data_IF_479325789013
#
_entry.id   IF_479325789013
#
_cell.length_a   1.000
_cell.length_b   1.000
_cell.length_c   1.000
_cell.angle_alpha   90.00
_cell.angle_beta   90.00
_cell.angle_gamma   90.00
#
_symmetry.space_group_name_H-M   'P 1'
#
loop_
_entity.id
_entity.type
_entity.pdbx_description
1 polymer ?
#
# COMPACT_ATOMS: atom_id res chain seq x y z
N UNK A 1 -33.18 -5.72 5.32
CA UNK A 1 -32.30 -4.79 4.80
C UNK A 1 -31.52 -4.58 5.84
N UNK A 2 -30.50 -4.15 6.62
CA UNK A 2 -30.08 -3.37 7.52
C UNK A 2 -30.50 -1.79 7.00
N UNK A 3 -30.85 -0.93 8.56
CA UNK A 3 -30.38 0.39 8.13
C UNK A 3 -29.35 1.10 7.16
N UNK A 4 -29.63 1.70 6.07
CA UNK A 4 -28.65 2.28 5.17
C UNK A 4 -27.89 3.30 6.06
N UNK A 5 -27.21 3.41 7.06
CA UNK A 5 -26.31 4.29 7.58
C UNK A 5 -25.28 5.18 6.11
N UNK A 6 -25.43 6.32 5.84
CA UNK A 6 -24.59 6.57 5.21
C UNK A 6 -23.34 7.02 5.30
N UNK A 7 -22.12 7.15 4.87
CA UNK A 7 -21.02 7.47 5.32
C UNK A 7 -20.82 8.97 5.64
N UNK A 8 -20.34 9.33 6.76
CA UNK A 8 -20.58 10.92 7.03
C UNK A 8 -19.14 11.93 7.04
N UNK A 9 -18.96 12.78 6.69
CA UNK A 9 -17.31 13.16 6.73
C UNK A 9 -16.52 13.20 8.36
N UNK A 10 -17.21 13.27 9.11
CA UNK A 10 -16.41 12.54 10.90
C UNK A 10 -16.30 11.72 10.95
N UNK A 11 -16.88 10.34 10.19
CA UNK A 11 -16.51 8.85 10.17
C UNK A 11 -15.30 9.06 8.59
N UNK A 12 -15.51 9.38 7.94
CA UNK A 12 -14.83 10.20 7.23
C UNK A 12 -12.78 10.15 7.39
N UNK A 13 -13.50 11.24 7.75
CA UNK A 13 -12.32 11.88 9.07
C UNK A 13 -11.59 10.88 9.62
N UNK A 14 -11.59 10.68 10.38
CA UNK A 14 -11.48 9.30 11.39
C UNK A 14 -10.83 8.44 10.92
N UNK A 15 -11.41 7.88 9.63
CA UNK A 15 -10.73 6.37 9.25
C UNK A 15 -9.77 7.06 7.99
N UNK A 16 -9.60 8.15 7.48
CA UNK A 16 -8.33 8.78 6.66
C UNK A 16 -6.95 9.29 7.84
N UNK A 17 -7.65 9.54 9.05
CA UNK A 17 -6.62 9.91 9.80
C UNK A 17 -5.96 8.51 10.75
N UNK A 18 -6.57 7.63 10.45
CA UNK A 18 -5.94 6.38 11.03
C UNK A 18 -5.08 5.87 9.52
N UNK A 19 -5.97 5.49 8.32
CA UNK A 19 -5.16 5.31 7.63
C UNK A 19 -3.64 5.80 7.64
N UNK A 20 -3.49 7.17 7.47
CA UNK A 20 -2.44 8.20 8.01
C UNK A 20 -1.04 7.52 8.31
N UNK A 21 -2.06 7.18 10.01
CA UNK A 21 -0.98 7.08 10.96
C UNK A 21 -0.51 5.08 10.63
N UNK A 22 -1.51 4.06 10.16
CA UNK A 22 -0.78 3.24 9.89
C UNK A 22 0.13 3.04 8.78
N UNK A 23 0.20 4.02 7.68
CA UNK A 23 1.25 3.98 6.28
C UNK A 23 2.46 4.72 7.17
N UNK A 24 2.14 5.34 8.03
CA UNK A 24 3.67 6.00 8.57
C UNK A 24 4.02 5.02 9.43
N UNK A 25 3.52 3.94 9.85
CA UNK A 25 4.56 3.33 10.41
C UNK A 25 5.47 2.33 9.44
N UNK A 26 5.21 2.15 8.22
CA UNK A 26 5.78 1.69 7.14
C UNK A 26 7.05 2.78 7.05
N UNK A 27 6.30 4.07 6.60
CA UNK A 27 7.47 4.87 6.63
C UNK A 27 8.89 5.12 7.66
N UNK A 28 8.23 4.69 8.98
CA UNK A 28 9.05 4.98 9.90
C UNK A 28 10.20 3.77 9.73
N UNK A 29 9.65 2.50 9.52
CA UNK A 29 10.49 1.73 9.23
C UNK A 29 11.41 1.73 8.24
N UNK A 30 11.26 2.37 7.26
CA UNK A 30 11.86 3.15 5.89
C UNK A 30 13.00 3.64 6.15
N UNK A 31 12.57 4.70 7.11
CA UNK A 31 13.56 5.60 7.61
C UNK A 31 14.54 5.09 8.41
N UNK A 32 13.99 4.84 9.38
CA UNK A 32 14.88 3.63 10.85
C UNK A 32 15.80 2.68 9.78
N UNK A 33 15.81 2.40 8.54
CA UNK A 33 16.45 1.07 7.61
C UNK A 33 17.16 2.32 6.54
N UNK A 34 16.89 4.03 6.54
CA UNK A 34 17.80 4.31 6.24
C UNK A 34 19.02 5.21 6.24
N UNK A 35 19.08 5.59 7.48
CA UNK A 35 19.69 6.62 8.63
C UNK A 35 20.78 5.93 9.29
N UNK A 36 21.24 4.39 8.97
CA UNK A 36 22.12 4.42 10.02
C UNK A 36 23.75 3.67 9.23
N UNK A 37 25.10 3.75 9.48
CA UNK A 37 25.69 2.85 9.31
C UNK A 37 25.78 2.10 10.46
N UNK A 38 25.76 0.59 10.34
CA UNK A 38 25.71 -0.60 11.20
C UNK A 38 26.84 -1.72 11.18
N UNK A 39 27.65 -2.04 11.68
CA UNK A 39 28.93 -2.62 11.65
C UNK A 39 28.41 -3.81 11.75
N UNK A 40 28.31 -5.03 10.63
CA UNK A 40 28.31 -6.42 10.49
C UNK A 40 27.05 -6.93 9.46
N UNK A 41 27.12 -8.25 9.11
CA UNK A 41 25.99 -8.58 7.64
C UNK A 41 24.97 -8.40 8.47
N UNK A 42 24.28 -7.14 7.38
CA UNK A 42 23.24 -6.51 7.69
C UNK A 42 21.80 -6.96 8.27
N UNK A 43 21.61 -6.25 9.38
CA UNK A 43 20.11 -6.59 10.11
C UNK A 43 18.92 -6.10 9.99
N UNK A 44 19.62 -5.16 8.46
CA UNK A 44 18.34 -4.55 8.52
C UNK A 44 16.80 -5.49 7.11
N UNK A 45 17.26 -6.50 6.82
CA UNK A 45 16.68 -7.37 5.65
C UNK A 45 15.46 -7.83 6.46
N UNK A 46 15.35 -7.95 7.77
CA UNK A 46 14.66 -8.32 8.91
C UNK A 46 13.66 -7.42 9.07
N UNK A 47 13.73 -6.03 8.62
CA UNK A 47 12.77 -5.33 8.74
C UNK A 47 11.47 -5.10 7.51
N UNK A 48 12.37 -5.66 6.62
CA UNK A 48 11.52 -5.19 5.08
C UNK A 48 10.41 -6.28 5.04
N UNK A 49 9.90 -7.50 5.78
CA UNK A 49 9.09 -7.98 6.07
C UNK A 49 7.73 -7.14 6.90
N UNK A 50 8.64 -6.40 7.66
CA UNK A 50 7.29 -5.72 8.46
C UNK A 50 7.19 -4.58 7.81
N UNK A 51 8.12 -3.56 7.14
CA UNK A 51 7.52 -2.82 6.06
C UNK A 51 6.18 -3.22 5.07
N UNK A 52 6.30 -4.12 4.72
CA UNK A 52 5.24 -5.06 4.06
C UNK A 52 4.10 -5.13 4.49
N UNK A 53 4.05 -5.74 5.82
CA UNK A 53 2.68 -5.78 6.45
C UNK A 53 2.27 -4.47 6.83
N UNK A 54 3.26 -3.30 7.18
CA UNK A 54 2.64 -2.41 7.56
C UNK A 54 2.10 -1.46 6.83
N UNK A 55 2.64 -1.78 5.29
CA UNK A 55 2.40 -1.26 4.31
C UNK A 55 0.78 -2.02 3.65
N UNK A 56 0.85 -2.83 3.29
CA UNK A 56 -0.40 -3.49 3.01
C UNK A 56 -1.81 -3.31 4.27
N UNK A 57 -1.36 -3.54 5.42
CA UNK A 57 -2.06 -3.61 6.61
C UNK A 57 -2.94 -2.76 6.84
N UNK A 58 -2.18 -1.29 6.37
CA UNK A 58 -2.60 0.59 6.48
C UNK A 58 -3.75 -0.13 5.19
N UNK A 59 -3.32 -0.38 4.24
CA UNK A 59 -4.80 -0.21 3.04
C UNK A 59 -5.46 -1.11 3.08
N UNK A 60 -5.43 -2.52 3.41
CA UNK A 60 -6.50 -3.48 3.86
C UNK A 60 -7.57 -2.74 5.45
N UNK A 61 -6.52 -2.06 6.50
CA UNK A 61 -7.58 -1.64 7.26
C UNK A 61 -8.40 -0.36 6.67
N UNK A 62 -8.16 0.70 5.52
CA UNK A 62 -8.53 1.87 5.22
C UNK A 62 -9.65 1.36 4.18
N UNK A 63 -9.59 0.00 3.48
CA UNK A 63 -11.08 -0.29 2.88
C UNK A 63 -12.10 -1.01 4.18
N UNK A 64 -11.15 -1.78 4.96
CA UNK A 64 -12.37 -2.45 5.87
C UNK A 64 -12.99 -1.33 6.74
N UNK A 65 -12.30 -0.23 6.96
CA UNK A 65 -12.82 1.15 8.13
C UNK A 65 -13.80 1.84 7.14
N UNK A 66 -13.83 1.85 5.76
CA UNK A 66 -14.91 3.10 5.27
C UNK A 66 -15.97 1.85 4.72
N UNK A 67 -15.65 0.50 4.75
CA UNK A 67 -17.05 -0.15 4.76
C UNK A 67 -18.25 0.09 5.91
N UNK A 68 -17.07 -0.46 7.05
CA UNK A 68 -17.26 0.24 8.43
C UNK A 68 -18.28 0.92 8.86
N UNK A 69 -17.93 2.04 8.40
CA UNK A 69 -18.32 3.77 8.75
C UNK A 69 -19.68 4.12 8.15
N UNK A 70 -19.52 3.13 6.73
CA UNK A 70 -20.67 3.28 6.33
C UNK A 70 -21.70 2.67 6.53
N UNK A 71 -21.84 1.10 6.62
CA UNK A 71 -23.06 0.27 7.19
C UNK A 71 -22.94 -0.15 8.49
N UNK A 72 -22.35 0.40 9.54
CA UNK A 72 -22.17 0.08 10.87
C UNK A 72 -23.15 1.41 11.21
N UNK A 73 -23.99 0.95 12.57
CA UNK A 73 -24.89 1.71 12.62
C UNK A 73 -24.01 1.85 14.19
N UNK A 74 -23.87 0.93 14.76
CA UNK A 74 -22.59 1.04 15.90
C UNK A 74 -21.40 0.91 15.56
N UNK A 75 -21.07 2.08 14.82
CA UNK A 75 -19.61 2.39 14.65
C UNK A 75 -18.93 2.71 15.64
N UNK A 76 -17.85 2.62 16.15
CA UNK A 76 -16.83 2.58 17.39
C UNK A 76 -15.39 3.25 17.17
N UNK A 77 -15.39 3.84 15.37
CA UNK A 77 -14.10 3.97 15.03
C UNK A 77 -12.99 2.98 14.35
N UNK A 78 -12.05 3.64 13.18
CA UNK A 78 -11.53 2.49 13.31
C UNK A 78 -10.86 1.41 13.69
N UNK A 79 -10.86 0.03 13.46
CA UNK A 79 -9.96 -0.66 14.29
C UNK A 79 -11.17 -1.50 14.87
N UNK A 80 -12.38 -0.75 15.15
CA UNK A 80 -12.88 -1.55 16.37
C UNK A 80 -13.98 -2.89 15.62
N UNK A 81 -14.24 -3.07 14.10
CA UNK A 81 -14.94 -3.89 13.45
C UNK A 81 -14.03 -4.83 12.74
N UNK A 82 -14.41 -6.75 13.08
CA UNK A 82 -13.95 -7.55 12.06
C UNK A 82 -14.16 -6.99 10.15
N UNK A 83 -13.17 -7.54 9.55
CA UNK A 83 -13.02 -7.56 8.30
C UNK A 83 -13.39 -8.59 7.37
N UNK A 84 -13.71 -9.13 6.87
CA UNK A 84 -14.19 -10.25 5.92
C UNK A 84 -12.74 -10.76 4.61
N UNK A 85 -12.23 -9.69 4.11
CA UNK A 85 -11.00 -10.33 3.54
C UNK A 85 -11.27 -9.70 2.27
N UNK A 86 -12.42 -7.99 1.78
CA UNK A 86 -13.08 -8.35 1.01
C UNK A 86 -12.27 -7.07 0.70
N UNK A 87 -10.91 -6.75 0.89
CA UNK A 87 -9.97 -5.81 0.66
C UNK A 87 -8.95 -5.77 -0.49
N UNK A 88 -9.25 -6.55 -1.47
CA UNK A 88 -8.65 -7.56 -2.83
C UNK A 88 -8.98 -6.89 -4.03
N UNK A 89 -8.09 -6.75 -5.01
CA UNK A 89 -8.37 -6.58 -6.17
C UNK A 89 -10.24 -6.50 -6.99
N UNK A 90 -10.27 -8.34 -6.65
CA UNK A 90 -11.04 -9.20 -7.22
C UNK A 90 -12.09 -8.80 -6.53
N UNK A 91 -12.25 -8.47 -5.38
CA UNK A 91 -13.64 -8.19 -4.18
C UNK A 91 -14.06 -6.81 -4.26
N UNK A 92 -12.49 -5.99 -4.11
CA UNK A 92 -12.89 -4.45 -3.34
C UNK A 92 -13.69 -3.42 -4.39
N UNK A 93 -13.96 -3.60 -5.55
CA UNK A 93 -14.99 -3.05 -5.84
C UNK A 93 -16.45 -2.98 -6.09
N UNK A 94 -16.23 -4.28 -6.01
CA UNK A 94 -17.95 -5.36 -5.76
C UNK A 94 -18.24 -4.55 -4.47
N UNK A 95 -17.22 -4.37 -3.04
CA UNK A 95 -17.47 -4.30 -1.32
C UNK A 95 -17.44 -2.82 -1.62
N UNK A 96 -16.83 -1.84 -2.45
CA UNK A 96 -16.82 -0.60 -2.09
C UNK A 96 -18.09 -0.13 -2.86
N UNK A 97 -18.85 -1.07 -3.93
CA UNK A 97 -19.78 -0.06 -4.31
C UNK A 97 -21.28 -0.44 -3.75
N UNK A 98 -21.10 -1.81 -3.11
CA UNK A 98 -22.29 -2.22 -2.53
C UNK A 98 -22.54 -1.56 -1.02
N UNK A 99 -21.60 -1.11 -0.65
CA UNK A 99 -21.46 0.00 0.62
C UNK A 99 -21.76 1.45 0.10
N UNK A 100 -22.12 1.90 -0.76
CA UNK A 100 -22.60 2.62 -1.84
C UNK A 100 -20.93 4.05 -1.44
N UNK A 101 -19.79 3.81 -1.27
CA UNK A 101 -18.60 4.59 -1.12
C UNK A 101 -18.13 4.85 -2.45
N UNK A 102 -18.65 4.49 -3.63
CA UNK A 102 -18.38 4.84 -4.78
C UNK A 102 -19.49 4.33 -5.95
N UNK A 103 -19.72 5.25 -6.82
CA UNK A 103 -20.76 4.45 -7.94
C UNK A 103 -19.62 4.05 -9.25
N UNK A 104 -18.77 3.64 -9.27
CA UNK A 104 -17.95 2.90 -10.22
C UNK A 104 -16.74 2.54 -9.59
N UNK A 105 -16.10 1.08 -10.19
CA UNK A 105 -14.91 0.47 -9.64
C UNK A 105 -13.74 1.45 -9.34
N UNK A 106 -13.30 0.97 -8.21
CA UNK A 106 -11.96 1.63 -8.16
C UNK A 106 -10.28 1.30 -8.42
N UNK A 107 -10.21 0.28 -8.90
CA UNK A 107 -9.18 -0.15 -9.65
C UNK A 107 -9.22 -0.21 -10.99
N UNK A 108 -10.37 0.16 -11.53
CA UNK A 108 -10.13 1.14 -13.06
C UNK A 108 -10.12 2.26 -13.34
N UNK A 109 -10.14 3.18 -11.79
CA UNK A 109 -9.71 4.36 -11.77
C UNK A 109 -8.18 4.42 -10.70
N UNK A 110 -7.51 3.66 -10.17
CA UNK A 110 -6.49 3.53 -9.69
C UNK A 110 -5.49 4.04 -10.99
N UNK A 111 -4.64 5.43 -9.77
CA UNK A 111 -3.55 5.56 -10.61
C UNK A 111 -2.42 5.44 -9.76
N UNK A 112 -1.38 5.20 -9.79
CA UNK A 112 0.03 4.76 -9.24
C UNK A 112 1.51 4.64 -10.19
N UNK A 113 2.15 4.97 -9.30
CA UNK A 113 3.84 4.96 -10.00
C UNK A 113 4.23 3.32 -9.33
N UNK A 114 4.56 2.39 -9.88
CA UNK A 114 5.03 0.96 -9.62
C UNK A 114 6.65 0.65 -10.30
N UNK A 115 7.02 -0.33 -9.52
CA UNK A 115 8.56 -0.39 -9.94
C UNK A 115 8.66 -1.72 -10.59
N UNK A 116 8.80 -2.18 -11.90
CA UNK A 116 8.24 -3.88 -12.20
C UNK A 116 9.80 -4.37 -11.88
N UNK A 117 11.06 -3.99 -11.48
CA UNK A 117 12.21 -4.29 -11.03
C UNK A 117 12.99 -3.53 -9.93
N UNK A 118 13.90 -4.03 -9.67
CA UNK A 118 14.73 -3.60 -8.89
C UNK A 118 16.66 -4.25 -8.61
N UNK A 119 17.22 -3.08 -8.05
CA UNK A 119 18.44 -3.89 -7.87
C UNK A 119 19.12 -3.09 -6.58
N UNK A 120 18.93 -4.40 -5.52
CA UNK A 120 19.47 -3.77 -4.11
C UNK A 120 18.11 -2.96 -4.02
N UNK A 121 18.69 -1.40 -3.66
CA UNK A 121 16.90 -0.54 -3.04
C UNK A 121 16.82 -0.14 -4.18
N UNK A 122 17.06 0.32 -5.33
CA UNK A 122 17.06 1.08 -6.47
C UNK A 122 16.63 0.35 -7.45
N UNK A 123 14.99 0.97 -7.75
CA UNK A 123 13.98 0.61 -8.96
C UNK A 123 15.06 0.66 -10.10
N UNK A 124 14.83 -0.13 -10.82
CA UNK A 124 15.44 -0.58 -12.46
C UNK A 124 14.60 0.40 -13.49
N UNK A 125 13.14 0.61 -12.92
CA UNK A 125 12.29 1.60 -13.82
C UNK A 125 11.28 1.80 -12.93
N UNK A 126 10.14 2.89 -13.51
CA UNK A 126 8.96 2.97 -12.73
C UNK A 126 8.04 2.88 -13.69
N UNK A 127 7.30 2.41 -13.58
CA UNK A 127 5.68 2.11 -14.56
C UNK A 127 4.96 3.23 -13.95
N UNK A 128 4.85 4.11 -14.43
CA UNK A 128 3.25 4.73 -13.92
C UNK A 128 1.68 4.61 -15.01
N UNK A 129 0.97 4.09 -13.91
CA UNK A 129 -0.24 3.62 -14.27
C UNK A 129 -1.27 5.07 -13.99
N UNK A 130 -2.36 5.25 -15.22
CA UNK A 130 -3.27 6.34 -14.88
C UNK A 130 -4.58 5.91 -15.26
N UNK A 131 -5.85 6.89 -14.93
CA UNK A 131 -7.12 6.11 -16.02
C UNK A 131 -7.01 5.87 -17.21
N UNK A 132 -6.27 6.72 -17.60
CA UNK A 132 -6.23 7.04 -19.55
C UNK A 132 -4.88 5.65 -19.92
N UNK A 133 -4.46 4.95 -18.64
CA UNK A 133 -3.70 4.28 -19.41
C UNK A 133 -3.79 3.07 -20.39
N UNK A 134 -3.53 2.35 -21.18
CA UNK A 134 -3.79 0.66 -21.71
C UNK A 134 -4.13 -0.12 -20.37
N UNK A 135 -5.31 -1.24 -21.05
CA UNK A 135 -5.69 -2.02 -19.97
C UNK A 135 -3.90 -3.35 -19.27
N UNK A 136 -3.65 -3.51 -20.26
CA UNK A 136 -2.68 -3.86 -19.71
C UNK A 136 -1.13 -3.32 -18.75
N UNK A 137 -1.58 -2.04 -18.78
CA UNK A 137 -0.28 -1.54 -17.64
C UNK A 137 -1.25 -1.89 -16.04
N UNK A 138 -2.33 -1.72 -16.26
CA UNK A 138 -3.48 -1.82 -15.13
C UNK A 138 -3.14 -2.87 -14.59
N UNK A 139 -3.31 -4.49 -15.58
CA UNK A 139 -3.18 -5.77 -15.36
C UNK A 139 -1.58 -6.13 -14.77
N UNK A 140 -0.98 -5.05 -15.05
CA UNK A 140 0.70 -5.47 -14.53
C UNK A 140 0.78 -4.79 -12.98
N UNK A 141 -0.28 -3.85 -12.73
CA UNK A 141 -0.25 -3.12 -11.45
C UNK A 141 -1.01 -4.02 -10.17
N UNK A 142 -2.34 -5.05 -11.01
CA UNK A 142 -2.90 -5.98 -10.40
C UNK A 142 -2.18 -6.75 -10.18
N UNK A 143 -1.30 -7.52 -10.87
CA UNK A 143 -0.46 -8.55 -10.70
C UNK A 143 0.55 -7.91 -9.46
N UNK A 144 1.17 -7.12 -9.58
CA UNK A 144 2.07 -6.44 -8.48
C UNK A 144 1.14 -6.41 -7.44
N UNK A 145 0.35 -5.76 -6.86
CA UNK A 145 -0.76 -5.96 -5.91
C UNK A 145 -0.88 -7.12 -5.31
N UNK A 146 -1.30 -8.48 -6.24
CA UNK A 146 -1.88 -9.96 -5.80
C UNK A 146 -0.49 -10.25 -5.45
N UNK A 147 0.82 -10.16 -6.17
CA UNK A 147 1.73 -10.36 -5.71
C UNK A 147 2.34 -10.35 -4.12
N UNK A 148 1.58 -9.09 -3.73
CA UNK A 148 2.02 -8.18 -2.76
C UNK A 148 1.18 -9.44 -1.46
N UNK A 149 -0.03 -9.71 -1.74
CA UNK A 149 -0.44 -10.63 -0.80
C UNK A 149 0.17 -11.73 -0.16
N UNK A 150 1.15 -12.41 -1.03
CA UNK A 150 1.70 -13.58 -1.11
C UNK A 150 2.86 -12.87 0.31
N UNK A 151 3.45 -11.91 0.08
CA UNK A 151 4.74 -11.48 0.63
C UNK A 151 4.01 -11.11 2.15
N UNK A 152 3.12 -10.35 2.34
CA UNK A 152 2.15 -9.72 3.60
C UNK A 152 2.08 -11.33 4.46
N UNK A 153 1.33 -12.38 3.47
CA UNK A 153 0.75 -13.50 4.47
C UNK A 153 2.11 -13.90 4.82
N UNK A 154 3.05 -14.36 3.91
CA UNK A 154 4.78 -14.62 4.14
C UNK A 154 5.43 -14.22 5.73
N UNK A 155 5.25 -12.71 5.48
CA UNK A 155 5.82 -11.58 6.42
C UNK A 155 5.34 -12.10 7.72
N UNK A 156 3.17 -12.21 7.76
CA UNK A 156 2.65 -12.91 9.01
C UNK A 156 2.80 -13.82 9.95
N UNK A 157 3.31 -14.90 8.96
CA UNK A 157 3.06 -16.30 9.21
C UNK A 157 4.57 -16.65 9.74
N UNK A 158 5.60 -15.93 9.26
CA UNK A 158 7.36 -16.02 9.27
C UNK A 158 7.36 -16.95 8.37
N UNK A 159 6.49 -17.11 7.16
CA UNK A 159 6.72 -18.55 6.20
C UNK A 159 7.82 -17.69 5.19
N UNK A 160 8.53 -17.15 5.13
CA UNK A 160 9.51 -16.34 4.09
C UNK A 160 10.13 -17.52 3.21
N UNK A 161 10.45 -18.46 3.59
CA UNK A 161 11.41 -19.36 3.60
C UNK A 161 10.43 -20.42 3.21
N UNK A 162 9.59 -20.84 3.12
CA UNK A 162 8.60 -21.61 2.58
C UNK A 162 7.99 -21.51 1.56
N UNK A 163 7.66 -20.35 1.32
CA UNK A 163 6.87 -19.35 0.17
C UNK A 163 7.93 -18.92 -0.66
N UNK A 164 9.33 -18.98 -0.53
CA UNK A 164 9.93 -18.59 -1.71
C UNK A 164 10.88 -19.92 -1.53
N UNK A 165 10.62 -21.51 -1.37
CA UNK A 165 11.00 -22.58 -2.16
C UNK A 165 10.18 -22.87 -2.84
N UNK A 166 8.80 -22.78 -2.55
CA UNK A 166 7.77 -22.94 -3.51
C UNK A 166 7.65 -22.52 -4.64
N UNK A 167 7.60 -21.15 -4.33
CA UNK A 167 7.76 -20.11 -5.47
C UNK A 167 9.03 -20.16 -6.21
N UNK A 168 10.05 -21.06 -6.04
CA UNK A 168 11.25 -21.12 -6.84
C UNK A 168 11.34 -22.37 -7.63
N UNK A 169 10.46 -23.53 -6.79
CA UNK A 169 10.34 -24.29 -8.24
C UNK A 169 9.08 -23.70 -9.11
N UNK A 170 8.36 -22.80 -9.33
CA UNK A 170 7.61 -22.40 -10.05
C UNK A 170 8.12 -21.45 -11.42
N UNK A 171 9.46 -21.24 -11.27
CA UNK A 171 10.18 -20.15 -12.36
C UNK A 171 11.24 -20.36 -12.59
N UNK A 172 11.58 -21.47 -12.96
CA UNK A 172 13.17 -21.79 -13.74
C UNK A 172 12.75 -21.16 -15.00
N UNK A 173 11.88 -20.63 -15.74
CA UNK A 173 11.57 -19.95 -17.08
C UNK A 173 11.82 -18.58 -17.08
N UNK A 174 11.47 -17.49 -15.74
CA UNK A 174 11.59 -15.87 -16.28
C UNK A 174 13.04 -14.96 -15.19
N UNK A 175 13.53 -15.81 -14.68
CA UNK A 175 14.84 -15.17 -13.77
C UNK A 175 14.35 -13.96 -12.74
N UNK A 176 13.26 -14.09 -12.88
CA UNK A 176 12.76 -12.27 -11.64
C UNK A 176 11.99 -13.18 -10.01
N UNK A 177 12.28 -12.69 -9.18
CA UNK A 177 12.30 -13.47 -7.92
C UNK A 177 11.95 -12.57 -6.98
N UNK A 178 10.62 -12.51 -6.26
CA UNK A 178 10.38 -11.11 -5.27
C UNK A 178 11.01 -11.59 -4.20
N UNK A 179 11.62 -12.90 -3.74
CA UNK A 179 11.85 -13.28 -2.66
C UNK A 179 13.33 -13.55 -2.57
N UNK A 180 14.10 -13.30 -3.60
CA UNK A 180 15.91 -13.03 -3.84
C UNK A 180 16.09 -12.09 -3.22
N UNK A 181 16.46 -12.29 -2.09
CA UNK A 181 17.28 -11.48 -1.10
C UNK A 181 18.61 -11.12 -0.82
N UNK A 182 19.42 -10.27 -0.70
CA UNK A 182 21.14 -10.13 -0.05
C UNK A 182 21.01 -10.87 0.96
N UNK A 183 20.31 -11.07 1.98
CA UNK A 183 20.55 -11.77 2.61
C UNK A 183 20.76 -13.49 2.69
N UNK A 184 21.75 -14.40 3.26
CA UNK A 184 22.15 -15.63 3.71
C UNK A 184 21.28 -16.25 3.62
N UNK A 185 19.89 -16.26 4.33
CA UNK A 185 18.37 -16.52 4.30
C UNK A 185 17.04 -15.73 3.49
N UNK A 186 16.31 -16.56 2.31
CA UNK A 186 15.21 -15.87 2.12
C UNK A 186 14.64 -14.87 2.52
N UNK A 187 14.19 -13.99 1.97
CA UNK A 187 13.62 -12.48 2.81
C UNK A 187 12.94 -11.29 1.70
N UNK A 188 12.75 -10.87 2.08
CA UNK A 188 12.13 -9.58 1.22
C UNK A 188 13.40 -8.56 0.44
N UNK A 189 13.41 -8.07 -0.64
CA UNK A 189 14.43 -6.84 -0.67
C UNK A 189 14.44 -5.74 -0.21
N UNK A 190 14.84 -4.75 0.00
CA UNK A 190 14.67 -3.77 0.61
C UNK A 190 13.92 -2.46 -0.50
N UNK A 191 14.22 -2.91 -1.87
CA UNK A 191 13.71 -1.94 -3.23
C UNK A 191 12.10 -2.51 -2.90
N UNK A 192 12.10 -3.96 -3.29
CA UNK A 192 10.71 -4.30 -3.36
C UNK A 192 9.62 -3.55 -1.90
N UNK A 193 10.34 -3.97 -0.58
CA UNK A 193 9.58 -3.19 0.24
C UNK A 193 9.02 -1.80 -0.02
N UNK A 194 10.01 -0.90 -0.18
CA UNK A 194 9.88 0.12 0.08
C UNK A 194 8.62 0.59 -1.77
N UNK A 195 8.75 -0.20 -2.90
CA UNK A 195 8.29 0.10 -3.55
C UNK A 195 6.71 -0.67 -3.65
N UNK A 196 6.18 -1.53 -2.55
CA UNK A 196 5.41 -1.78 -1.90
C UNK A 196 4.17 -0.31 -1.00
N UNK A 197 5.54 -0.14 -0.04
CA UNK A 197 4.81 1.31 0.65
C UNK A 197 4.83 2.04 -0.40
N UNK A 198 5.56 2.91 -1.35
CA UNK A 198 5.06 3.70 -2.30
C UNK A 198 3.61 3.40 -2.43
N UNK A 199 3.36 2.08 -2.91
CA UNK A 199 2.34 2.08 -4.41
C UNK A 199 0.91 2.16 -3.24
N UNK A 200 0.90 1.40 -1.84
CA UNK A 200 -0.12 1.45 -1.08
C UNK A 200 -0.12 2.96 -0.13
N UNK A 201 0.99 3.70 -0.35
CA UNK A 201 0.63 5.14 -0.36
C UNK A 201 -0.28 5.47 -1.33
N UNK A 202 -0.03 5.98 -2.78
CA UNK A 202 -0.59 6.17 -3.33
C UNK A 202 -2.20 5.66 -3.56
N UNK A 203 -2.20 4.37 -3.31
CA UNK A 203 -3.44 3.71 -3.57
C UNK A 203 -4.36 4.53 -2.50
N UNK A 204 -3.91 4.67 -1.37
CA UNK A 204 -4.58 5.11 0.14
C UNK A 204 -4.96 6.42 -0.37
N UNK A 205 -3.89 7.46 -0.91
CA UNK A 205 -4.33 9.08 -0.91
C UNK A 205 -5.42 9.01 -2.31
N UNK A 206 -5.63 8.31 -3.39
CA UNK A 206 -6.07 7.91 -4.71
C UNK A 206 -7.39 7.26 -4.35
N UNK A 207 -7.70 6.59 -3.07
CA UNK A 207 -9.05 5.82 -2.65
C UNK A 207 -9.79 7.16 -1.64
N UNK A 208 -8.94 7.85 -0.83
CA UNK A 208 -9.46 8.64 0.09
C UNK A 208 -9.56 10.35 -0.83
N UNK A 209 -9.52 10.42 -2.19
CA UNK A 209 -9.46 11.44 -2.69
C UNK A 209 -11.14 10.94 -3.69
N UNK A 210 -11.18 9.44 -4.21
CA UNK A 210 -12.09 8.93 -5.25
C UNK A 210 -13.61 9.53 -3.87
N UNK A 211 -13.49 9.05 -2.38
CA UNK A 211 -14.27 8.86 -1.64
C UNK A 211 -15.08 9.99 -1.21
N UNK A 212 -14.02 11.27 -1.49
CA UNK A 212 -14.16 12.31 -1.06
C UNK A 212 -14.91 12.87 -2.23
N UNK A 213 -13.90 12.90 -3.35
CA UNK A 213 -15.14 13.88 -4.44
C UNK A 213 -16.18 13.02 -4.72
N UNK A 214 -16.93 11.86 -4.54
CA UNK A 214 -18.02 11.26 -4.61
C UNK A 214 -18.97 11.80 -3.72
N UNK A 215 -18.72 12.76 -3.01
CA UNK A 215 -19.39 13.30 -1.72
C UNK A 215 -19.42 14.53 -1.92
N UNK A 216 -18.62 15.17 -2.55
CA UNK A 216 -18.72 17.05 -2.57
C UNK A 216 -17.27 17.47 -1.53
N UNK A 217 -16.63 16.24 -0.65
CA UNK A 217 -16.12 16.87 0.52
C UNK A 217 -14.73 17.35 -0.13
N UNK A 218 -14.02 18.13 0.90
CA UNK A 218 -12.82 18.30 0.75
C UNK A 218 -11.59 17.20 0.67
N UNK A 219 -11.11 16.90 -0.15
CA UNK A 219 -10.26 15.48 -0.29
C UNK A 219 -9.26 16.19 0.42
N UNK A 220 -8.34 17.72 0.42
CA UNK A 220 -7.20 17.93 0.65
C UNK A 220 -7.00 17.81 2.13
N UNK A 221 -8.17 18.14 3.19
CA UNK A 221 -8.14 18.02 4.75
C UNK A 221 -8.01 16.38 4.97
N UNK A 222 -7.98 15.27 4.34
CA UNK A 222 -8.11 13.89 4.94
C UNK A 222 -7.36 13.16 4.01
N UNK A 223 -6.14 13.82 2.46
CA UNK A 223 -5.43 13.11 2.08
C UNK A 223 -3.64 13.16 3.20
N UNK A 224 -3.25 12.02 2.54
CA UNK A 224 -2.01 11.64 3.38
C UNK A 224 -1.11 13.13 3.27
N UNK A 225 -0.11 13.32 3.73
CA UNK A 225 0.78 14.82 3.48
C UNK A 225 1.58 14.96 2.18
N UNK A 226 1.38 16.02 1.27
CA UNK A 226 2.06 16.04 0.06
C UNK A 226 3.12 15.59 -0.04
N UNK A 227 4.25 16.24 1.09
CA UNK A 227 5.80 15.64 1.21
C UNK A 227 6.07 14.95 1.18
N UNK A 228 5.19 13.64 1.49
CA UNK A 228 5.16 11.85 1.67
C UNK A 228 5.52 11.46 0.15
N UNK A 229 5.32 12.27 -0.68
CA UNK A 229 4.99 12.00 -2.36
C UNK A 229 5.89 12.17 -2.87
N UNK A 230 7.17 12.96 -2.64
CA UNK A 230 8.32 13.72 -2.90
C UNK A 230 10.01 12.66 -2.87
N UNK A 231 10.09 13.00 -4.18
CA UNK A 231 11.98 12.15 -4.03
C UNK A 231 12.49 12.14 -2.81
N UNK A 232 12.71 13.13 -1.82
CA UNK A 232 13.09 13.18 -0.93
C UNK A 232 12.19 13.51 0.34
N UNK A 233 11.87 13.32 1.80
CA UNK A 233 10.75 13.75 2.19
C UNK A 233 11.23 15.02 2.93
N UNK A 234 10.40 16.21 2.95
CA UNK A 234 11.31 17.46 3.89
C UNK A 234 10.59 17.46 5.09
N UNK A 235 9.82 16.71 5.51
CA UNK A 235 8.82 17.05 6.98
C UNK A 235 10.14 16.91 8.02
N UNK A 236 9.95 17.26 9.07
CA UNK A 236 11.31 17.16 9.58
C UNK A 236 11.89 16.02 10.36
N UNK A 237 10.84 14.67 11.04
CA UNK A 237 11.33 13.64 10.85
C UNK A 237 11.72 13.09 10.12
N UNK A 238 11.24 13.08 8.75
CA UNK A 238 12.44 11.98 7.76
C UNK A 238 12.91 12.74 6.50
N UNK A 239 13.71 13.61 7.25
CA UNK A 239 13.95 15.32 6.34
C UNK A 239 14.99 14.36 5.61
N UNK A 240 15.33 14.40 4.33
CA UNK A 240 16.27 14.05 3.69
C UNK A 240 16.27 12.65 3.29
N UNK A 241 15.38 11.73 3.97
CA UNK A 241 15.31 10.26 3.65
C UNK A 241 14.34 10.08 1.96
N UNK A 242 15.49 9.01 1.70
CA UNK A 242 14.79 9.20 0.27
C UNK A 242 14.29 7.44 0.29
N UNK A 243 12.49 7.82 1.04
CA UNK A 243 11.96 6.17 0.91
C UNK A 243 11.85 5.85 -0.30
N UNK A 244 11.54 6.00 -1.18
CA UNK A 244 11.36 5.05 -2.68
C UNK A 244 12.52 5.40 -3.69
N UNK A 245 13.99 5.80 -3.38
CA UNK A 245 15.23 5.86 -4.16
C UNK A 245 15.48 7.01 -4.91
N UNK A 246 14.53 8.08 -4.33
CA UNK A 246 14.77 9.51 -5.21
C UNK A 246 13.86 9.59 -6.37
N UNK A 247 12.90 9.05 -6.64
CA UNK A 247 11.28 9.30 -7.24
C UNK A 247 10.39 9.81 -6.82
N UNK A 248 9.80 10.82 -7.06
CA UNK A 248 8.89 11.40 -6.71
C UNK A 248 7.74 10.32 -7.37
N UNK A 249 7.01 9.93 -6.34
CA UNK A 249 5.44 9.61 -6.57
C UNK A 249 4.29 10.34 -7.35
N UNK A 250 3.47 9.62 -8.14
CA UNK A 250 2.19 9.87 -8.50
C UNK A 250 1.50 10.51 -7.46
N UNK A 251 0.60 11.30 -7.80
CA UNK A 251 -0.52 12.06 -7.18
C UNK A 251 -1.39 12.51 -7.38
N UNK A 252 -2.53 11.66 -7.66
CA UNK A 252 -3.74 12.34 -8.08
C UNK A 252 -4.39 13.68 -8.20
N UNK A 253 -4.06 14.23 -9.29
CA UNK A 253 -4.60 15.66 -9.33
C UNK A 253 -6.26 16.19 -9.38
N UNK A 254 -6.62 16.63 -8.35
CA UNK A 254 -8.17 16.69 -8.62
C UNK A 254 -8.15 18.65 -10.09
#
# INVERSE_FOLDING_TARGET
MPPNTQLTEDRFSQVSQAARRNIRTALDLIAIHSEQPVRGPQPRSSLNPFTVLAAVGAWERLIADLTSAASQTNWRGPGGHKTTGAHWPSAVDAHMISHQLLAAPLTSRWEAAFPARWKGITPLGWTTVRQTSPAADRDKLLAYITASRRARNAAAHYALVENASAAAQDMDSEGWYPWQSDAHKPSLPAGFARGLAAVYLQLIDCTIDFVAHERNWDAGAHRPPADWFRSRCRESRYDGVALWAGTSLHRVSA
#
